data_IF_954160512601
#
_entry.id   IF_954160512601
#
_cell.length_a   1.000
_cell.length_b   1.000
_cell.length_c   1.000
_cell.angle_alpha   90.00
_cell.angle_beta   90.00
_cell.angle_gamma   90.00
#
_symmetry.space_group_name_H-M   'P 1'
#
loop_
_entity.id
_entity.type
_entity.pdbx_description
1 polymer ?
#
# COMPACT_ATOMS: atom_id res chain seq x y z
N UNK A 1 -11.92 34.88 69.67
CA UNK A 1 -12.83 34.19 69.60
C UNK A 1 -12.42 33.92 67.72
N UNK A 2 -11.97 32.77 67.34
CA UNK A 2 -11.67 32.22 66.29
C UNK A 2 -12.29 31.01 65.76
N UNK A 3 -13.44 31.35 65.30
CA UNK A 3 -14.16 30.24 64.29
C UNK A 3 -13.28 29.02 63.63
N UNK A 4 -13.12 27.63 63.83
CA UNK A 4 -12.70 27.46 63.45
C UNK A 4 -13.60 26.17 62.06
N UNK A 5 -12.89 26.73 61.17
CA UNK A 5 -14.23 26.53 60.00
C UNK A 5 -13.78 24.81 60.03
N UNK A 6 -15.16 24.41 60.00
CA UNK A 6 -15.18 22.58 59.69
C UNK A 6 -14.09 21.90 58.48
N UNK A 7 -12.92 21.53 58.40
CA UNK A 7 -12.42 20.27 57.48
C UNK A 7 -13.45 19.42 57.51
N UNK A 8 -14.06 19.04 56.21
CA UNK A 8 -14.74 18.24 55.82
C UNK A 8 -13.55 17.21 55.86
N UNK A 9 -14.32 15.72 57.04
CA UNK A 9 -13.16 14.13 56.34
C UNK A 9 -12.76 14.22 55.12
N UNK A 10 -11.32 13.91 54.80
CA UNK A 10 -11.30 13.59 53.59
C UNK A 10 -11.63 12.29 53.27
N UNK A 11 -12.72 12.22 52.76
CA UNK A 11 -12.62 10.71 52.37
C UNK A 11 -11.94 10.36 51.39
N UNK A 12 -11.05 9.21 52.21
CA UNK A 12 -9.85 8.65 50.98
C UNK A 12 -10.76 7.73 49.72
N UNK A 13 -10.59 8.51 48.63
CA UNK A 13 -10.75 8.00 47.59
C UNK A 13 -9.71 6.93 47.55
N UNK A 14 -10.27 5.63 47.83
CA UNK A 14 -9.51 4.20 47.31
C UNK A 14 -9.48 4.79 45.90
N UNK A 15 -8.18 4.76 45.05
CA UNK A 15 -8.03 4.48 43.85
C UNK A 15 -8.74 3.13 43.26
N UNK A 16 -10.18 3.17 42.59
CA UNK A 16 -10.99 2.01 41.98
C UNK A 16 -10.18 1.33 41.15
N UNK A 17 -9.66 0.23 41.79
CA UNK A 17 -8.38 -0.47 40.60
C UNK A 17 -8.95 -1.19 40.29
N UNK A 18 -10.07 -0.57 39.28
CA UNK A 18 -10.37 -1.54 37.86
C UNK A 18 -8.98 -1.99 37.25
N UNK A 19 -9.23 -3.22 37.44
CA UNK A 19 -7.58 -4.22 36.44
C UNK A 19 -8.74 -4.39 35.89
N UNK A 20 -8.74 -3.27 34.16
CA UNK A 20 -9.13 -3.74 33.17
C UNK A 20 -8.27 -5.26 32.72
N UNK A 21 -8.53 -6.15 32.70
CA UNK A 21 -8.24 -7.31 31.34
C UNK A 21 -7.91 -6.62 30.57
N UNK A 22 -7.03 -6.49 29.67
CA UNK A 22 -6.65 -5.92 28.82
C UNK A 22 -6.18 -7.44 27.97
N UNK A 23 -7.18 -7.99 26.89
CA UNK A 23 -7.03 -8.85 25.82
C UNK A 23 -6.17 -8.71 24.99
N UNK A 24 -4.68 -9.27 25.24
CA UNK A 24 -3.71 -9.38 24.45
C UNK A 24 -4.00 -9.74 23.31
N UNK A 25 -4.82 -10.54 23.09
CA UNK A 25 -5.23 -11.10 21.71
C UNK A 25 -5.62 -9.74 20.85
N UNK A 26 -6.66 -9.43 21.55
CA UNK A 26 -7.02 -7.94 20.68
C UNK A 26 -5.79 -6.94 20.22
N UNK A 27 -5.21 -6.41 20.77
CA UNK A 27 -3.74 -5.89 20.95
C UNK A 27 -3.10 -6.47 20.18
N UNK A 28 -2.73 -7.92 19.91
CA UNK A 28 -1.79 -8.03 18.57
C UNK A 28 -2.58 -8.14 17.55
N UNK A 29 -3.69 -8.21 17.64
CA UNK A 29 -4.70 -8.42 16.40
C UNK A 29 -4.50 -6.82 15.68
N UNK A 30 -4.80 -5.52 16.24
CA UNK A 30 -4.20 -4.36 15.87
C UNK A 30 -3.31 -3.53 15.86
N UNK A 31 -2.11 -4.53 15.96
CA UNK A 31 -0.83 -4.69 16.23
C UNK A 31 -0.49 -4.65 14.55
N UNK A 32 -0.71 -5.66 14.24
CA UNK A 32 -1.06 -6.50 13.27
C UNK A 32 -1.46 -6.09 12.37
N UNK A 33 -2.60 -5.32 12.10
CA UNK A 33 -3.40 -4.54 11.11
C UNK A 33 -2.88 -3.14 11.13
N UNK A 34 -2.68 -2.80 11.75
CA UNK A 34 -1.66 -1.63 11.76
C UNK A 34 -0.04 -1.66 11.08
N UNK A 35 0.15 -2.28 11.16
CA UNK A 35 1.77 -2.80 10.47
C UNK A 35 1.36 -3.08 8.86
N UNK A 36 -0.06 -3.79 8.51
CA UNK A 36 -0.08 -4.18 7.19
C UNK A 36 -0.97 -2.69 6.72
N UNK A 37 -1.14 -1.69 7.35
CA UNK A 37 -2.11 -0.69 6.90
C UNK A 37 -0.53 -0.18 6.55
N UNK A 38 0.38 0.42 7.40
CA UNK A 38 1.97 1.05 7.02
C UNK A 38 2.58 0.61 5.72
N UNK A 39 2.31 -0.93 5.62
CA UNK A 39 3.24 -1.27 4.93
C UNK A 39 2.52 -1.00 3.21
N UNK A 40 1.07 -0.94 3.44
CA UNK A 40 0.15 -0.53 1.94
C UNK A 40 0.73 0.56 1.61
N UNK A 41 0.28 1.61 2.92
CA UNK A 41 1.04 3.22 2.71
C UNK A 41 2.35 3.11 1.81
N UNK A 42 3.02 2.64 2.71
CA UNK A 42 4.78 2.70 2.06
C UNK A 42 4.76 2.18 0.68
N UNK A 43 3.95 1.25 0.17
CA UNK A 43 4.06 0.19 -1.19
C UNK A 43 3.09 1.41 -2.17
N UNK A 44 2.22 1.88 -1.71
CA UNK A 44 1.41 2.93 -2.38
C UNK A 44 2.42 3.84 -2.85
N UNK A 45 3.15 4.72 -1.66
CA UNK A 45 4.15 5.61 -2.15
C UNK A 45 5.22 5.31 -3.20
N UNK A 46 5.61 4.44 -2.90
CA UNK A 46 7.04 3.70 -3.64
C UNK A 46 6.40 3.68 -5.37
N UNK A 47 5.64 3.02 -5.19
CA UNK A 47 4.59 2.80 -6.68
C UNK A 47 4.66 4.38 -7.26
N UNK A 48 3.85 5.49 -6.99
CA UNK A 48 3.67 6.48 -7.49
C UNK A 48 5.07 7.12 -8.04
N UNK A 49 5.79 7.31 -7.04
CA UNK A 49 7.65 7.85 -6.90
C UNK A 49 7.74 7.14 -8.40
N UNK A 50 8.01 5.74 -8.58
CA UNK A 50 8.27 4.84 -9.48
C UNK A 50 7.51 5.30 -10.67
N UNK A 51 6.14 5.55 -10.83
CA UNK A 51 4.95 6.33 -12.25
C UNK A 51 5.68 7.43 -12.46
N UNK A 52 6.62 8.24 -11.35
CA UNK A 52 6.31 9.60 -11.77
C UNK A 52 7.79 9.78 -12.55
N UNK A 53 9.15 8.97 -12.00
CA UNK A 53 9.79 8.64 -12.42
C UNK A 53 10.30 8.02 -14.09
N UNK A 54 9.54 7.25 -14.12
CA UNK A 54 8.62 6.16 -15.77
C UNK A 54 8.33 7.30 -16.63
N UNK A 55 7.36 8.37 -15.83
CA UNK A 55 6.84 9.63 -16.81
C UNK A 55 7.59 10.18 -17.12
N UNK A 56 8.77 10.50 -16.39
CA UNK A 56 10.13 11.51 -16.80
C UNK A 56 11.35 10.70 -17.84
N UNK A 57 10.84 9.94 -18.08
CA UNK A 57 11.86 9.24 -18.89
C UNK A 57 13.29 8.97 -17.95
N UNK A 58 13.51 8.67 -16.79
CA UNK A 58 13.94 8.61 -15.84
C UNK A 58 14.49 6.86 -15.29
N UNK A 59 14.30 6.32 -16.26
CA UNK A 59 14.39 5.10 -16.13
C UNK A 59 15.14 4.48 -14.84
N UNK A 60 16.62 4.65 -14.95
CA UNK A 60 17.65 4.60 -14.24
C UNK A 60 17.13 4.90 -13.04
N UNK A 61 16.78 6.16 -12.58
CA UNK A 61 15.67 5.87 -11.19
C UNK A 61 14.66 5.10 -10.22
N UNK A 62 13.84 4.75 -11.59
CA UNK A 62 12.12 4.10 -11.44
C UNK A 62 13.06 2.75 -11.05
N UNK A 63 13.68 2.34 -12.12
CA UNK A 63 14.03 0.71 -11.62
C UNK A 63 14.35 0.18 -10.60
N UNK A 64 15.48 0.51 -9.69
CA UNK A 64 15.44 0.04 -8.31
C UNK A 64 14.25 0.58 -7.27
N UNK A 65 13.45 1.34 -7.40
CA UNK A 65 12.35 1.59 -6.73
C UNK A 65 11.54 0.35 -7.38
N UNK A 66 11.18 0.22 -8.53
CA UNK A 66 10.23 -0.92 -8.62
C UNK A 66 10.90 -2.12 -8.29
N UNK A 67 11.84 -2.39 -8.32
CA UNK A 67 12.55 -3.55 -7.97
C UNK A 67 12.31 -3.91 -6.20
N UNK A 68 12.55 -2.48 -5.31
CA UNK A 68 12.10 -2.38 -4.06
C UNK A 68 10.60 -2.75 -3.62
N UNK A 69 9.82 -2.54 -5.00
CA UNK A 69 8.10 -2.48 -4.61
C UNK A 69 8.11 -3.65 -4.80
N UNK A 70 8.60 -4.54 -5.60
CA UNK A 70 8.81 -5.88 -5.98
C UNK A 70 9.12 -6.63 -4.56
N UNK A 71 9.92 -6.22 -3.95
CA UNK A 71 10.37 -7.13 -3.39
C UNK A 71 9.77 -7.38 -2.09
N UNK A 72 9.09 -6.24 -1.64
CA UNK A 72 8.31 -5.91 -0.42
C UNK A 72 6.90 -6.44 -0.92
N UNK A 73 6.30 -6.34 -2.21
CA UNK A 73 5.14 -6.32 -2.70
C UNK A 73 5.20 -7.68 -3.66
N UNK A 74 4.77 -8.73 -3.33
CA UNK A 74 4.81 -9.94 -4.04
C UNK A 74 4.30 -9.32 -5.57
N UNK A 75 5.16 -10.33 -6.55
CA UNK A 75 4.94 -10.62 -8.32
C UNK A 75 3.83 -9.97 -8.35
N UNK A 76 3.86 -8.47 -8.43
CA UNK A 76 2.25 -7.67 -9.07
C UNK A 76 2.91 -8.18 -11.04
N UNK A 77 1.91 -8.27 -11.57
CA UNK A 77 2.09 -8.23 -12.52
C UNK A 77 2.03 -6.96 -13.21
N UNK A 78 1.77 -5.83 -12.57
CA UNK A 78 2.06 -4.48 -13.55
C UNK A 78 3.10 -3.78 -12.28
N UNK A 79 3.77 -4.31 -11.89
CA UNK A 79 5.26 -4.12 -11.96
C UNK A 79 6.49 -4.35 -12.31
N UNK A 80 5.86 -5.72 -12.44
CA UNK A 80 6.78 -6.67 -13.32
C UNK A 80 7.30 -6.02 -14.80
N UNK A 81 5.61 -5.64 -14.96
CA UNK A 81 5.32 -4.82 -16.87
C UNK A 81 6.65 -3.87 -16.89
N UNK A 82 6.36 -2.83 -15.74
CA UNK A 82 7.35 -1.73 -15.52
C UNK A 82 8.45 -1.76 -15.21
N UNK A 83 8.98 -2.93 -14.94
CA UNK A 83 10.29 -3.15 -14.65
C UNK A 83 10.79 -3.70 -15.81
N UNK A 84 10.00 -4.30 -17.08
CA UNK A 84 10.19 -4.67 -18.45
C UNK A 84 10.52 -3.70 -19.40
N UNK A 85 9.68 -2.40 -19.24
CA UNK A 85 9.60 -1.13 -19.82
C UNK A 85 11.02 -0.50 -19.91
N UNK A 86 11.48 -0.37 -18.09
CA UNK A 86 12.62 0.11 -17.65
C UNK A 86 13.64 -0.57 -18.55
N UNK A 87 13.34 -1.88 -18.23
CA UNK A 87 14.62 -2.78 -19.18
C UNK A 87 14.93 -2.42 -20.43
N UNK A 88 14.07 -2.30 -21.02
CA UNK A 88 13.97 -1.81 -22.52
C UNK A 88 14.13 -0.86 -23.00
N UNK A 89 14.49 0.45 -22.06
CA UNK A 89 15.01 1.71 -22.25
C UNK A 89 16.27 1.72 -22.55
N UNK A 90 16.38 0.65 -20.75
CA UNK A 90 18.13 0.87 -20.46
C UNK A 90 18.93 -0.41 -21.82
N UNK A 91 17.86 -0.69 -22.45
CA UNK A 91 19.04 -1.62 -23.41
C UNK A 91 19.04 -3.08 -22.95
N UNK A 92 18.48 -3.42 -21.77
CA UNK A 92 18.93 -4.70 -21.14
C UNK A 92 18.02 -5.68 -21.74
N UNK A 93 18.16 -6.06 -22.88
CA UNK A 93 17.09 -6.84 -23.30
C UNK A 93 16.41 -8.36 -23.14
N UNK A 94 17.84 -9.19 -22.54
CA UNK A 94 17.44 -10.31 -21.92
C UNK A 94 16.78 -9.97 -20.75
N UNK A 95 16.77 -9.16 -20.18
CA UNK A 95 16.28 -8.80 -18.22
C UNK A 95 15.01 -8.52 -18.23
N UNK A 96 14.72 -7.58 -20.05
CA UNK A 96 12.97 -7.13 -20.24
C UNK A 96 12.27 -8.13 -19.77
N UNK A 97 12.64 -9.15 -21.32
CA UNK A 97 12.29 -10.56 -21.63
C UNK A 97 11.70 -11.34 -20.37
N UNK A 98 12.86 -11.39 -20.01
CA UNK A 98 12.33 -12.31 -18.45
C UNK A 98 11.04 -11.87 -17.21
N UNK A 99 11.36 -9.74 -17.29
CA UNK A 99 10.81 -9.67 -16.21
C UNK A 99 9.27 -9.48 -17.11
N UNK A 100 8.92 -9.91 -18.61
CA UNK A 100 7.30 -9.91 -18.90
C UNK A 100 7.03 -11.26 -18.74
N UNK A 101 8.19 -12.00 -18.53
CA UNK A 101 8.14 -13.95 -18.26
C UNK A 101 7.29 -14.03 -16.97
N UNK A 102 7.68 -12.99 -16.53
CA UNK A 102 7.49 -12.99 -14.17
C UNK A 102 6.05 -12.46 -14.54
N UNK A 103 6.07 -11.39 -15.29
CA UNK A 103 4.33 -10.40 -15.16
C UNK A 103 3.70 -11.58 -15.73
N UNK A 104 3.40 -12.57 -16.49
CA UNK A 104 2.65 -13.59 -17.05
C UNK A 104 3.03 -14.46 -16.14
N UNK A 105 3.99 -14.97 -15.19
CA UNK A 105 3.61 -16.29 -14.58
C UNK A 105 3.08 -15.37 -13.21
N UNK A 106 3.42 -14.50 -13.35
CA UNK A 106 2.20 -13.41 -11.86
C UNK A 106 0.73 -13.72 -11.88
N UNK A 107 0.50 -14.08 -13.16
CA UNK A 107 -1.09 -14.39 -13.57
C UNK A 107 -1.70 -12.76 -14.52
N UNK A 108 -0.69 -11.78 -14.90
CA UNK A 108 -0.93 -10.95 -15.96
C UNK A 108 -1.71 -12.04 -17.05
N UNK A 109 -2.67 -11.14 -16.97
CA UNK A 109 -4.02 -11.75 -18.48
C UNK A 109 -3.96 -11.20 -19.12
N UNK A 110 -3.47 -9.68 -19.24
CA UNK A 110 -3.13 -8.89 -20.84
C UNK A 110 -2.28 -8.62 -20.96
N UNK A 111 -1.34 -9.60 -21.46
CA UNK A 111 -0.11 -9.28 -22.64
C UNK A 111 -0.84 -8.84 -24.16
N UNK A 112 -2.22 -8.10 -24.54
CA UNK A 112 -2.76 -7.18 -25.19
C UNK A 112 -1.93 -5.85 -25.02
N UNK A 113 -1.97 -5.63 -24.01
CA UNK A 113 -1.00 -4.28 -23.39
C UNK A 113 -0.03 -4.63 -23.82
N UNK A 114 1.01 -5.15 -23.76
CA UNK A 114 2.23 -5.73 -24.37
C UNK A 114 2.95 -5.74 -25.16
N UNK A 115 1.78 -6.18 -26.54
CA UNK A 115 1.86 -6.15 -28.15
C UNK A 115 1.55 -4.40 -28.22
N UNK A 116 0.41 -3.64 -27.89
CA UNK A 116 -0.10 -2.93 -28.12
C UNK A 116 1.01 -1.14 -27.79
N UNK A 117 1.75 -1.53 -26.46
CA UNK A 117 2.92 -0.94 -25.84
C UNK A 117 3.71 -0.51 -26.99
N UNK A 118 3.69 0.86 -26.90
CA UNK A 118 4.63 1.38 -27.98
C UNK A 118 6.18 1.73 -27.77
N UNK A 119 6.82 1.18 -26.16
CA UNK A 119 7.74 1.22 -25.75
C UNK A 119 8.13 -0.05 -25.99
N UNK A 120 7.16 -1.25 -26.17
CA UNK A 120 7.90 -2.78 -26.49
C UNK A 120 7.93 -2.93 -27.53
N UNK A 121 7.35 -2.08 -28.48
CA UNK A 121 7.49 -2.25 -30.49
C UNK A 121 9.12 -2.17 -30.98
N UNK A 122 9.80 -1.65 -29.61
CA UNK A 122 11.43 -2.06 -30.20
C UNK A 122 11.87 -3.28 -30.15
N UNK A 123 11.08 -3.99 -29.65
CA UNK A 123 11.05 -5.87 -29.58
C UNK A 123 10.13 -6.68 -30.52
N UNK A 124 9.54 -5.47 -31.28
CA UNK A 124 8.77 -6.80 -32.43
C UNK A 124 8.66 -7.12 -33.08
N UNK A 125 9.88 -7.10 -33.41
CA UNK A 125 10.43 -7.52 -34.52
C UNK A 125 11.83 -9.33 -34.30
N UNK A 126 11.73 -9.01 -32.75
CA UNK A 126 12.91 -9.75 -32.13
C UNK A 126 12.43 -11.26 -32.41
N UNK A 127 12.75 -12.42 -32.83
CA UNK A 127 12.38 -13.79 -32.50
C UNK A 127 12.00 -14.18 -31.30
N UNK A 128 12.98 -13.85 -30.20
CA UNK A 128 12.60 -14.26 -28.75
C UNK A 128 11.69 -13.83 -28.41
N UNK A 129 11.10 -12.12 -28.39
CA UNK A 129 9.62 -11.44 -28.25
C UNK A 129 8.87 -12.03 -28.83
N UNK A 130 8.86 -12.49 -30.04
CA UNK A 130 7.65 -13.18 -30.71
C UNK A 130 7.42 -14.75 -30.73
N UNK A 131 8.76 -15.51 -30.03
CA UNK A 131 8.35 -16.56 -29.76
C UNK A 131 7.61 -16.33 -28.08
N UNK A 132 8.05 -15.23 -27.22
CA UNK A 132 7.47 -15.09 -25.66
C UNK A 132 5.86 -15.02 -25.85
N UNK A 133 5.48 -13.93 -26.93
CA UNK A 133 3.64 -13.54 -27.26
C UNK A 133 3.31 -14.48 -27.78
N UNK A 134 3.64 -15.90 -28.58
CA UNK A 134 3.36 -16.81 -29.07
C UNK A 134 2.72 -18.06 -27.91
N UNK A 135 4.15 -17.88 -27.01
CA UNK A 135 3.48 -18.46 -25.65
C UNK A 135 2.58 -18.35 -25.13
N UNK A 136 2.29 -16.87 -24.77
CA UNK A 136 1.60 -16.68 -24.33
C UNK A 136 -0.01 -16.43 -24.76
N UNK A 137 -0.13 -16.42 -26.46
CA UNK A 137 -1.64 -16.55 -26.67
C UNK A 137 -1.89 -17.94 -27.00
N UNK A 138 -0.82 -18.66 -26.61
CA UNK A 138 -1.11 -20.56 -26.53
C UNK A 138 -1.75 -20.87 -25.48
N UNK A 139 -1.07 -20.27 -24.45
CA UNK A 139 -1.70 -20.44 -22.79
C UNK A 139 -2.66 -20.39 -22.44
N UNK A 140 -3.05 -18.62 -23.25
CA UNK A 140 -4.35 -18.62 -22.57
C UNK A 140 -5.37 -18.66 -23.91
N UNK A 141 -5.07 -19.36 -25.06
CA UNK A 141 -6.30 -20.10 -26.11
C UNK A 141 -6.25 -21.16 -25.44
N UNK A 142 -5.61 -22.16 -24.96
CA UNK A 142 -6.33 -23.22 -24.22
C UNK A 142 -7.18 -22.38 -23.50
N UNK A 143 -8.88 -23.09 -23.58
CA UNK A 143 -9.97 -22.93 -23.03
C UNK A 143 -9.49 -23.84 -21.96
N UNK A 144 -9.19 -23.01 -20.21
CA UNK A 144 -9.45 -24.04 -19.34
C UNK A 144 -10.49 -24.95 -19.07
N UNK A 145 -11.00 -25.93 -20.45
CA UNK A 145 -12.02 -27.17 -20.37
C UNK A 145 -12.09 -28.04 -19.16
N UNK A 146 -11.04 -28.37 -18.57
CA UNK A 146 -10.90 -29.06 -17.47
C UNK A 146 -10.96 -28.65 -16.15
N UNK A 147 -10.81 -27.08 -15.75
CA UNK A 147 -11.29 -26.44 -14.60
C UNK A 147 -12.91 -26.36 -14.48
N UNK A 148 -13.32 -27.52 -14.43
CA UNK A 148 -14.82 -27.35 -13.29
C UNK A 148 -14.24 -26.96 -11.90
N UNK A 149 -13.17 -26.43 -11.70
CA UNK A 149 -13.40 -25.84 -10.04
C UNK A 149 -14.58 -25.04 -9.79
N UNK A 150 -15.38 -26.14 -9.19
CA UNK A 150 -16.29 -25.59 -8.26
C UNK A 150 -15.75 -24.03 -7.40
N UNK A 151 -15.70 -23.09 -8.22
CA UNK A 151 -15.62 -21.58 -6.86
C UNK A 151 -17.24 -21.25 -6.69
N UNK A 152 -17.08 -21.41 -5.54
CA UNK A 152 -18.78 -20.77 -5.24
C UNK A 152 -19.06 -19.35 -5.52
N UNK A 153 -19.93 -19.31 -6.26
CA UNK A 153 -20.31 -17.85 -6.54
C UNK A 153 -19.44 -16.75 -5.62
N UNK A 154 -19.06 -16.04 -6.41
CA UNK A 154 -18.16 -14.87 -5.33
C UNK A 154 -19.07 -13.81 -5.05
N UNK A 155 -19.52 -13.88 -4.25
CA UNK A 155 -20.73 -13.08 -3.83
C UNK A 155 -20.00 -11.05 -4.03
N UNK A 156 -20.79 -10.48 -4.60
CA UNK A 156 -20.87 -9.63 -5.19
C UNK A 156 -20.13 -8.15 -4.55
N UNK A 157 -18.48 -8.71 -4.81
CA UNK A 157 -17.50 -8.20 -3.38
C UNK A 157 -17.16 -6.77 -3.56
N UNK A 158 -17.70 -5.86 -5.13
CA UNK A 158 -17.77 -4.76 -5.30
C UNK A 158 -18.45 -3.51 -4.39
N UNK A 159 -20.01 -4.27 -3.59
CA UNK A 159 -20.53 -3.39 -2.82
C UNK A 159 -19.94 -3.53 -1.49
N UNK A 160 -19.57 -4.79 -1.36
CA UNK A 160 -18.77 -4.73 0.04
C UNK A 160 -17.54 -3.68 0.61
N UNK A 161 -16.47 -4.09 -0.60
CA UNK A 161 -15.07 -2.87 -0.75
C UNK A 161 -15.83 -1.36 -1.30
N UNK A 162 -16.85 -1.21 -1.65
CA UNK A 162 -17.29 0.31 -1.73
C UNK A 162 -17.71 0.64 -0.22
N UNK A 163 -18.62 -0.45 0.51
CA UNK A 163 -19.02 -0.30 1.52
C UNK A 163 -18.29 0.21 2.74
N UNK A 164 -17.17 -0.82 3.21
CA UNK A 164 -15.95 -0.47 3.81
C UNK A 164 -15.38 0.66 3.70
N UNK A 165 -14.67 1.25 2.00
CA UNK A 165 -14.17 2.11 2.13
C UNK A 165 -15.20 3.39 2.67
N UNK A 166 -16.22 3.45 2.32
CA UNK A 166 -17.30 4.00 2.92
C UNK A 166 -17.24 5.32 4.25
N UNK A 167 -17.70 3.63 4.93
CA UNK A 167 -17.49 3.63 6.44
C UNK A 167 -16.58 3.80 7.01
N UNK A 168 -15.30 3.72 6.39
CA UNK A 168 -13.92 4.20 6.89
C UNK A 168 -13.74 5.50 6.87
N UNK A 169 -14.16 6.25 5.59
CA UNK A 169 -14.06 7.36 5.63
C UNK A 169 -15.08 8.04 6.25
N UNK A 170 -16.24 7.52 6.41
CA UNK A 170 -17.39 8.28 7.55
C UNK A 170 -16.91 8.14 9.07
N UNK A 171 -16.10 7.01 9.44
CA UNK A 171 -15.62 7.24 10.65
C UNK A 171 -14.67 7.82 11.10
N UNK A 172 -13.86 8.49 10.05
CA UNK A 172 -12.77 9.70 9.93
C UNK A 172 -13.36 10.91 10.07
N UNK A 173 -14.54 11.39 9.61
CA UNK A 173 -15.23 12.35 9.16
C UNK A 173 -15.76 12.68 11.09
N UNK A 174 -16.30 11.28 11.53
CA UNK A 174 -17.12 11.21 13.25
C UNK A 174 -15.87 12.10 13.69
N UNK A 175 -14.68 11.16 14.24
CA UNK A 175 -13.48 11.04 15.15
C UNK A 175 -13.45 12.90 14.95
N UNK A 176 -13.38 13.32 13.88
CA UNK A 176 -13.07 14.89 13.36
C UNK A 176 -14.27 16.02 14.00
N UNK A 177 -14.73 15.34 13.49
CA UNK A 177 -16.40 16.33 14.14
C UNK A 177 -16.72 16.00 16.03
N UNK A 178 -15.88 15.09 16.12
CA UNK A 178 -16.02 15.02 18.20
C UNK A 178 -14.96 15.54 18.29
N UNK A 179 -14.08 15.48 17.41
CA UNK A 179 -12.90 16.40 18.23
C UNK A 179 -13.01 18.13 17.90
N UNK A 180 -13.94 18.40 17.18
CA UNK A 180 -14.46 19.94 16.74
C UNK A 180 -15.31 20.24 18.00
N UNK A 181 -16.40 19.47 18.33
CA UNK A 181 -16.91 19.57 19.53
C UNK A 181 -16.48 19.68 20.83
N UNK A 182 -15.35 19.51 20.89
CA UNK A 182 -14.59 19.66 22.57
C UNK A 182 -14.02 21.17 22.50
N UNK A 183 -15.19 21.84 22.80
CA UNK A 183 -14.48 23.36 22.83
C UNK A 183 -14.70 23.54 24.60
N UNK A 184 -13.45 23.15 24.99
CA UNK A 184 -12.58 23.10 26.21
C UNK A 184 -11.79 24.21 26.37
N UNK A 185 -12.17 25.17 27.21
CA UNK A 185 -10.89 26.32 26.96
C UNK A 185 -9.35 26.26 27.12
N UNK A 186 -8.78 26.25 26.39
CA UNK A 186 -7.71 25.95 26.08
C UNK A 186 -6.83 26.32 27.77
N UNK A 187 -6.76 26.24 28.76
CA UNK A 187 -6.25 26.72 29.77
C UNK A 187 -4.37 26.75 29.10
N UNK A 188 -4.03 27.86 28.92
CA UNK A 188 -2.09 27.54 28.46
C UNK A 188 -1.24 27.12 29.33
N UNK A 189 -1.05 26.04 28.94
CA UNK A 189 -0.12 24.82 28.77
C UNK A 189 1.35 25.48 28.27
N UNK A 190 1.95 26.36 28.83
CA UNK A 190 3.51 26.84 28.38
C UNK A 190 4.39 25.33 28.63
N UNK A 191 4.26 24.46 27.81
CA UNK A 191 4.92 23.11 27.76
C UNK A 191 5.73 22.47 26.93
N UNK A 192 7.31 22.82 26.50
CA UNK A 192 8.30 22.51 25.52
C UNK A 192 8.05 20.73 25.50
N UNK A 193 7.33 20.06 24.81
CA UNK A 193 7.65 18.62 24.50
C UNK A 193 8.83 18.57 22.95
N UNK A 194 9.71 18.43 23.09
CA UNK A 194 10.81 17.86 22.09
C UNK A 194 10.31 16.51 21.96
N UNK A 195 9.70 16.43 21.12
CA UNK A 195 9.52 14.67 20.99
C UNK A 195 9.84 14.12 19.77
N UNK A 196 11.35 14.05 19.43
CA UNK A 196 12.42 13.48 17.89
C UNK A 196 11.96 11.99 18.03
N UNK A 197 10.30 11.77 17.19
CA UNK A 197 10.10 10.67 15.72
C UNK A 197 10.76 11.53 14.91
N UNK A 198 12.11 10.26 14.59
CA UNK A 198 12.81 10.17 13.49
C UNK A 198 13.32 9.23 13.16
N UNK A 199 11.37 9.49 12.04
CA UNK A 199 11.38 8.29 10.79
C UNK A 199 12.16 9.03 10.02
N UNK A 200 13.49 7.68 9.52
CA UNK A 200 13.73 8.29 9.05
C UNK A 200 13.51 7.65 7.54
N UNK A 201 12.54 8.48 6.74
CA UNK A 201 12.06 8.43 5.71
C UNK A 201 13.34 9.46 5.19
N UNK A 202 14.19 8.82 4.14
CA UNK A 202 15.43 9.65 3.43
C UNK A 202 14.59 10.21 2.38
N UNK A 203 14.94 11.42 2.83
CA UNK A 203 14.37 12.85 1.95
C UNK A 203 14.93 13.02 0.81
N UNK A 204 14.48 12.18 -0.53
CA UNK A 204 14.50 12.00 -1.65
C UNK A 204 13.96 13.40 -2.37
N UNK A 205 14.89 14.44 -2.41
CA UNK A 205 14.35 15.57 -2.89
C UNK A 205 13.98 15.23 -4.68
N UNK A 206 12.25 15.32 -4.60
CA UNK A 206 12.08 14.88 -5.80
C UNK A 206 11.36 16.34 -6.46
N UNK A 207 12.42 17.48 -6.60
CA UNK A 207 12.11 19.01 -6.78
C UNK A 207 12.72 18.96 -8.63
N UNK A 208 13.04 18.45 -9.51
CA UNK A 208 13.18 18.39 -10.56
C UNK A 208 12.64 17.26 -11.40
N UNK A 209 11.69 17.27 -12.21
CA UNK A 209 10.92 17.01 -13.38
C UNK A 209 9.43 17.83 -13.70
#
# INVERSE_FOLDING_TARGET
KHEFMGMTPWKELRPSTNKRVVDTASLKAEFKAQAATRKAIRISRLQQQAIKQVNCGDYGRALPILMHVRDIYAASPRIMFMIACCYVHLGCKVKALQALEDAVASGSKDWTQAITDSQLRVFGEEAEFQALIQRLRTKNAAPDMDRKECVPPVPATGDLWKRMVNALTQERVDRVQAFVQVDQPVESLDGTIRGNLIDGDENINLHDC
#
